data_IF_608441123810
#
_entry.id   IF_608441123810
#
_cell.length_a   1.000
_cell.length_b   1.000
_cell.length_c   1.000
_cell.angle_alpha   90.00
_cell.angle_beta   90.00
_cell.angle_gamma   90.00
#
_symmetry.space_group_name_H-M   'P 1'
#
loop_
_entity.id
_entity.type
_entity.pdbx_description
1 polymer ?
#
# COMPACT_ATOMS: atom_id res chain seq x y z
N UNK A 1 -9.92 21.79 -14.72
CA UNK A 1 -9.79 20.83 -13.07
C UNK A 1 -9.56 20.14 -14.10
N UNK A 2 -7.89 19.07 -13.44
CA UNK A 2 -7.34 18.28 -13.40
C UNK A 2 -8.49 17.42 -12.25
N UNK A 3 -8.99 16.28 -13.20
CA UNK A 3 -9.73 15.48 -12.81
C UNK A 3 -8.58 14.60 -11.71
N UNK A 4 -8.33 14.77 -10.34
CA UNK A 4 -7.71 13.89 -9.57
C UNK A 4 -8.30 11.74 -9.74
N UNK A 5 -7.46 11.28 -10.67
CA UNK A 5 -7.81 10.27 -11.19
C UNK A 5 -7.19 8.82 -9.86
N UNK A 6 -7.93 8.03 -9.34
CA UNK A 6 -7.26 7.04 -8.87
C UNK A 6 -6.63 6.31 -9.56
N UNK A 7 -5.34 5.50 -9.20
CA UNK A 7 -4.46 4.84 -10.02
C UNK A 7 -3.94 3.47 -9.07
N UNK A 8 -3.34 2.54 -9.73
CA UNK A 8 -2.53 1.84 -9.14
C UNK A 8 -1.12 1.94 -8.61
N UNK A 9 -0.81 1.02 -7.71
CA UNK A 9 0.81 1.74 -6.86
C UNK A 9 0.94 0.18 -6.27
N UNK A 10 1.87 0.08 -5.93
CA UNK A 10 2.92 -1.04 -5.30
C UNK A 10 3.59 -0.13 -3.92
N UNK A 11 2.99 -0.80 -2.89
CA UNK A 11 3.64 -0.45 -2.06
C UNK A 11 5.17 -1.01 -1.48
N UNK A 12 6.20 -0.08 -0.83
CA UNK A 12 7.26 -0.52 -0.65
C UNK A 12 7.11 -2.31 0.55
N UNK A 13 7.76 -3.49 0.09
CA UNK A 13 7.49 -4.06 0.69
C UNK A 13 8.43 -4.82 1.80
N UNK A 14 9.47 -3.60 2.42
CA UNK A 14 10.37 -3.96 3.77
C UNK A 14 9.38 -3.14 4.75
N UNK A 15 8.57 -2.15 4.40
CA UNK A 15 7.69 -1.05 4.74
C UNK A 15 6.16 -1.96 5.32
N UNK A 16 5.69 -2.82 4.07
CA UNK A 16 4.18 -3.35 4.75
C UNK A 16 4.57 -4.43 5.51
N UNK A 17 5.98 -5.13 5.50
CA UNK A 17 6.46 -6.28 6.87
C UNK A 17 6.59 -5.68 8.07
N UNK A 18 7.30 -4.15 8.10
CA UNK A 18 7.25 -3.83 8.99
C UNK A 18 5.91 -3.17 9.77
N UNK A 19 5.04 -2.42 9.10
CA UNK A 19 3.65 -2.69 9.41
C UNK A 19 3.06 -3.18 10.11
N UNK A 20 3.07 -5.16 9.58
CA UNK A 20 2.67 -6.44 9.80
C UNK A 20 3.22 -6.53 11.31
N UNK A 21 3.60 -5.89 11.80
CA UNK A 21 4.75 -6.73 12.93
C UNK A 21 3.87 -5.81 14.25
N UNK A 22 2.95 -5.05 14.18
CA UNK A 22 2.12 -4.00 14.54
C UNK A 22 0.59 -4.40 14.27
N UNK A 23 0.29 -4.53 12.98
CA UNK A 23 -1.11 -5.18 12.85
C UNK A 23 -1.25 -6.12 11.88
N UNK A 24 -1.36 -7.26 12.34
CA UNK A 24 -1.85 -8.43 11.48
C UNK A 24 -2.41 -8.24 10.48
N UNK A 25 -3.64 -7.50 10.12
CA UNK A 25 -4.65 -7.41 8.98
C UNK A 25 -3.89 -6.22 8.14
N UNK A 26 -2.65 -6.05 8.18
CA UNK A 26 -2.21 -5.14 7.26
C UNK A 26 -2.02 -6.03 6.31
N UNK A 27 -1.57 -5.91 4.50
CA UNK A 27 -1.92 -6.80 3.35
C UNK A 27 -0.75 -7.41 3.76
N UNK A 28 -0.44 -8.97 3.36
CA UNK A 28 0.41 -9.42 3.14
C UNK A 28 1.56 -9.18 1.25
N UNK A 29 2.62 -8.85 1.64
CA UNK A 29 2.90 -8.46 -0.18
C UNK A 29 4.41 -9.29 0.20
N UNK A 30 4.60 -10.03 0.64
CA UNK A 30 5.84 -10.93 0.34
C UNK A 30 5.84 -12.53 -0.73
N UNK A 31 6.78 -12.66 -1.32
CA UNK A 31 6.60 -13.89 -2.33
C UNK A 31 6.15 -13.41 -3.76
N UNK A 32 5.01 -14.65 -3.84
CA UNK A 32 3.89 -14.18 -5.13
C UNK A 32 2.64 -13.11 -5.09
N UNK A 33 3.25 -12.73 -4.00
CA UNK A 33 2.39 -11.28 -3.21
C UNK A 33 2.99 -10.03 -3.46
N UNK A 34 4.17 -10.01 -3.74
CA UNK A 34 4.62 -8.50 -4.03
C UNK A 34 4.21 -7.43 -5.19
N UNK A 35 3.54 -7.76 -6.16
CA UNK A 35 2.97 -6.92 -7.06
C UNK A 35 1.58 -7.20 -7.17
N UNK A 36 1.44 -7.32 -5.17
CA UNK A 36 0.02 -6.75 -5.22
C UNK A 36 -0.46 -5.37 -5.58
N UNK A 37 -1.30 -5.31 -6.66
CA UNK A 37 -2.02 -3.53 -6.60
C UNK A 37 -2.88 -3.29 -5.69
N UNK A 38 -2.16 -2.03 -4.98
CA UNK A 38 -2.95 -0.81 -4.46
C UNK A 38 -3.54 0.53 -4.73
N UNK A 39 -4.52 0.34 -4.56
CA UNK A 39 -5.66 1.51 -5.60
C UNK A 39 -5.57 2.56 -4.52
N UNK A 40 -4.89 3.74 -4.96
CA UNK A 40 -5.39 5.14 -4.40
C UNK A 40 -5.38 6.59 -4.82
N UNK A 41 -5.09 7.74 -4.61
CA UNK A 41 -4.68 8.33 -3.25
C UNK A 41 -6.38 7.82 -2.72
N UNK A 42 -6.07 7.64 -1.71
CA UNK A 42 -8.10 7.51 -1.27
C UNK A 42 -8.15 8.60 -0.22
N UNK A 43 -7.20 8.83 0.81
CA UNK A 43 -7.25 9.88 1.29
C UNK A 43 -5.84 10.61 2.12
N UNK A 44 -5.72 11.55 2.36
CA UNK A 44 -4.57 12.23 2.73
C UNK A 44 -4.43 12.57 4.15
N UNK A 45 -3.69 12.59 5.36
CA UNK A 45 -3.55 12.52 6.69
C UNK A 45 -2.41 12.48 7.08
N UNK A 46 -1.96 13.91 7.57
CA UNK A 46 -0.89 14.55 8.09
C UNK A 46 -0.12 13.74 7.54
N UNK A 47 0.48 14.66 5.70
CA UNK A 47 1.24 14.17 4.87
C UNK A 47 1.05 12.85 4.17
N UNK A 48 0.87 11.58 5.11
CA UNK A 48 0.51 10.11 4.56
C UNK A 48 -0.40 10.21 3.65
N UNK A 49 -0.56 9.12 3.02
CA UNK A 49 -1.64 8.94 1.77
C UNK A 49 -2.13 7.55 2.52
N UNK A 50 -3.33 7.03 2.33
CA UNK A 50 -4.34 6.03 2.46
C UNK A 50 -4.13 5.43 0.81
N UNK A 51 -4.12 3.87 0.78
CA UNK A 51 -4.05 3.29 -0.05
C UNK A 51 -4.72 1.80 0.18
N UNK A 52 -5.57 1.12 -0.29
CA UNK A 52 -6.36 -0.14 -0.02
C UNK A 52 -5.63 -1.15 -1.19
N UNK A 53 -5.60 -2.22 -0.59
CA UNK A 53 -5.22 -3.61 -1.54
C UNK A 53 -6.38 -4.16 -2.36
N UNK A 54 -6.32 -4.17 -3.57
CA UNK A 54 -7.25 -5.03 -4.31
C UNK A 54 -7.19 -6.87 -3.73
N UNK A 55 -8.11 -7.31 -4.27
CA UNK A 55 -8.28 -8.77 -4.39
C UNK A 55 -8.95 -9.08 -5.60
N UNK A 56 -8.26 -10.25 -6.03
CA UNK A 56 -8.52 -10.76 -7.61
C UNK A 56 -9.44 -11.36 -7.28
N UNK A 57 -10.42 -11.73 -8.52
CA UNK A 57 -11.57 -12.49 -8.60
C UNK A 57 -11.89 -13.91 -8.01
N UNK A 58 -12.66 -14.06 -6.73
CA UNK A 58 -13.05 -15.25 -6.30
C UNK A 58 -14.39 -15.53 -6.71
N UNK A 59 -15.11 -16.75 -6.02
CA UNK A 59 -16.06 -17.09 -6.29
C UNK A 59 -17.37 -16.61 -5.27
N UNK A 60 -16.29 -16.19 -3.98
CA UNK A 60 -17.35 -15.45 -2.71
C UNK A 60 -17.64 -14.59 -3.14
N UNK A 61 -16.94 -13.71 -4.12
CA UNK A 61 -17.04 -12.21 -4.18
C UNK A 61 -18.12 -11.79 -4.75
N UNK A 62 -18.85 -12.58 -6.01
CA UNK A 62 -19.99 -12.72 -6.69
C UNK A 62 -21.34 -12.90 -5.47
N UNK A 63 -20.97 -13.36 -4.32
CA UNK A 63 -22.08 -13.58 -3.30
C UNK A 63 -21.84 -12.67 -2.19
N UNK A 64 -21.00 -12.17 -1.72
CA UNK A 64 -20.46 -10.92 -0.90
C UNK A 64 -21.49 -10.17 -1.35
N UNK A 65 -21.77 -9.10 -0.01
CA UNK A 65 -22.64 -8.03 -0.36
C UNK A 65 -21.08 -6.54 0.36
N UNK A 66 -21.71 -5.43 -0.97
CA UNK A 66 -21.37 -4.32 -0.21
C UNK A 66 -21.12 -3.73 1.07
N UNK A 67 -20.21 -3.70 1.66
CA UNK A 67 -20.41 -2.59 2.30
C UNK A 67 -19.14 -1.40 3.09
N UNK A 68 -19.67 -0.91 3.79
CA UNK A 68 -18.58 0.43 4.04
C UNK A 68 -17.23 -0.01 3.63
N UNK A 69 -16.20 -1.12 4.85
CA UNK A 69 -15.08 -1.21 4.24
C UNK A 69 -14.77 -2.43 2.97
N UNK A 70 -15.94 -2.90 2.30
CA UNK A 70 -15.32 -3.93 1.05
C UNK A 70 -16.85 -3.33 -0.55
N UNK A 71 -16.00 -3.13 -1.45
CA UNK A 71 -16.38 -3.00 -2.60
C UNK A 71 -16.20 -4.00 -3.33
N UNK A 72 -17.12 -4.05 -4.34
CA UNK A 72 -16.82 -4.98 -5.24
C UNK A 72 -16.49 -4.32 -6.37
N UNK A 73 -15.60 -4.97 -7.32
CA UNK A 73 -15.70 -4.36 -9.00
C UNK A 73 -16.27 -5.41 -9.97
N UNK A 74 -16.92 -4.26 -10.67
CA UNK A 74 -17.82 -5.17 -11.48
C UNK A 74 -19.13 -6.27 -10.80
N UNK A 75 -19.66 -5.85 -9.69
CA UNK A 75 -20.25 -6.89 -9.21
C UNK A 75 -19.66 -8.31 -8.41
N UNK A 76 -18.55 -8.48 -8.60
CA UNK A 76 -17.33 -8.99 -8.10
C UNK A 76 -17.22 -9.94 -8.91
N UNK A 77 -17.10 -10.24 -10.12
CA UNK A 77 -16.52 -9.91 -11.32
C UNK A 77 -15.07 -10.01 -11.43
N UNK A 78 -14.81 -8.52 -11.24
CA UNK A 78 -13.47 -8.31 -11.05
C UNK A 78 -12.31 -8.15 -9.90
N UNK A 79 -13.05 -9.10 -8.90
CA UNK A 79 -12.46 -9.27 -8.16
C UNK A 79 -13.23 -7.49 -6.61
N UNK A 80 -12.42 -7.11 -5.91
CA UNK A 80 -12.57 -6.29 -5.08
C UNK A 80 -11.58 -5.75 -4.38
N UNK A 81 -12.12 -4.39 -3.79
CA UNK A 81 -11.30 -3.51 -2.94
C UNK A 81 -11.41 -3.71 -1.68
N UNK A 82 -10.53 -4.16 -0.68
CA UNK A 82 -10.56 -4.09 1.01
C UNK A 82 -9.99 -2.53 1.68
N UNK A 83 -11.25 -1.83 1.62
CA UNK A 83 -11.02 -1.07 2.69
C UNK A 83 -10.70 -0.87 3.69
N UNK A 84 -11.19 -2.02 4.79
CA UNK A 84 -10.87 -2.22 6.24
C UNK A 84 -9.28 -2.45 6.25
N UNK A 85 -8.62 -3.21 5.07
CA UNK A 85 -7.16 -3.06 4.79
C UNK A 85 -6.32 -2.00 4.52
N UNK A 86 -6.53 -0.70 4.24
CA UNK A 86 -6.02 0.29 3.82
C UNK A 86 -4.90 1.19 4.64
N UNK A 87 -3.68 1.26 4.18
CA UNK A 87 -2.70 1.28 5.19
C UNK A 87 -2.46 2.91 5.01
N UNK A 88 -2.14 3.56 5.82
CA UNK A 88 -0.93 5.05 5.39
C UNK A 88 0.04 4.63 5.10
N UNK A 89 0.76 5.43 4.16
CA UNK A 89 1.98 5.26 3.11
C UNK A 89 2.27 6.46 3.07
N UNK A 90 3.79 6.80 3.47
CA UNK A 90 4.32 8.19 3.00
C UNK A 90 4.76 8.42 1.36
N UNK A 91 4.90 9.49 0.87
CA UNK A 91 4.65 9.12 -0.70
C UNK A 91 6.38 8.43 -1.32
N UNK A 92 7.34 8.60 -0.74
CA UNK A 92 8.36 7.84 -0.99
C UNK A 92 8.30 6.37 -0.90
N UNK A 93 7.78 5.83 -0.31
CA UNK A 93 7.45 4.19 -0.13
C UNK A 93 5.91 3.82 -0.95
N UNK A 94 5.33 5.00 -1.93
CA UNK A 94 4.40 4.08 -2.66
C UNK A 94 4.76 4.40 -4.31
N UNK A 95 4.81 3.56 -4.96
CA UNK A 95 5.34 3.62 -6.56
C UNK A 95 4.24 3.25 -7.35
N UNK A 96 3.78 4.52 -8.18
CA UNK A 96 2.40 4.61 -9.13
C UNK A 96 3.03 3.34 -10.04
N UNK A 97 2.24 2.53 -10.37
CA UNK A 97 1.69 1.66 -11.56
C UNK A 97 1.20 1.92 -12.79
N UNK A 98 2.01 0.92 -13.94
CA UNK A 98 1.22 1.17 -15.02
C UNK A 98 0.91 0.17 -15.43
N UNK A 99 -0.57 -0.38 -15.41
CA UNK A 99 -1.68 -1.89 -15.68
C UNK A 99 -1.08 -2.49 -16.08
N UNK A 100 -0.37 -2.09 -17.45
CA UNK A 100 0.45 -3.36 -18.44
C UNK A 100 1.69 -3.57 -17.87
N UNK A 101 2.65 -3.06 -16.87
CA UNK A 101 3.66 -3.31 -16.29
C UNK A 101 3.82 -4.18 -15.23
N UNK A 102 2.75 -4.25 -14.41
CA UNK A 102 1.97 -5.73 -13.58
C UNK A 102 2.25 -6.97 -13.53
N UNK A 103 2.14 -7.10 -15.26
CA UNK A 103 1.96 -8.66 -15.67
C UNK A 103 2.24 -10.15 -15.13
N UNK A 104 1.95 -11.09 -14.66
CA UNK A 104 1.87 -12.33 -14.66
C UNK A 104 2.39 -13.27 -15.32
N UNK A 105 3.28 -14.46 -15.06
CA UNK A 105 2.99 -15.63 -15.34
C UNK A 105 2.16 -16.42 -16.13
N UNK A 106 1.97 -16.94 -17.39
CA UNK A 106 1.22 -18.21 -17.47
C UNK A 106 -0.08 -17.24 -18.39
N UNK A 107 -0.62 -16.62 -18.40
CA UNK A 107 -1.25 -15.75 -19.08
C UNK A 107 -1.72 -13.99 -18.80
N UNK A 108 -0.30 -13.41 -19.19
CA UNK A 108 -0.18 -11.90 -19.25
C UNK A 108 -1.14 -11.12 -19.84
N UNK A 109 -1.58 -11.14 -20.91
CA UNK A 109 -2.55 -10.48 -21.44
C UNK A 109 -3.76 -10.60 -20.62
N UNK A 110 -4.48 -11.58 -20.11
CA UNK A 110 -5.72 -11.63 -19.59
C UNK A 110 -5.53 -11.00 -18.14
N UNK A 111 -4.83 -10.82 -17.77
CA UNK A 111 -4.46 -10.21 -16.03
C UNK A 111 -4.02 -8.92 -16.17
N UNK A 112 -3.23 -8.28 -17.86
CA UNK A 112 -3.19 -6.96 -17.81
C UNK A 112 -4.60 -6.49 -17.95
N UNK A 113 -5.40 -6.72 -18.86
CA UNK A 113 -6.70 -6.94 -19.68
C UNK A 113 -7.48 -6.63 -17.84
N UNK A 114 -8.04 -7.30 -16.89
CA UNK A 114 -8.46 -7.59 -15.63
C UNK A 114 -8.04 -6.08 -14.89
N UNK A 115 -6.41 -5.80 -14.76
CA UNK A 115 -6.28 -4.89 -14.21
C UNK A 115 -7.10 -3.47 -15.46
N UNK A 116 -6.30 -3.35 -15.94
CA UNK A 116 -7.13 -2.11 -17.23
C UNK A 116 -8.73 -2.07 -17.01
N UNK A 117 -9.34 -2.97 -16.92
CA UNK A 117 -10.96 -3.04 -16.38
C UNK A 117 -10.94 -2.59 -15.59
N UNK A 118 -10.31 -3.08 -14.19
CA UNK A 118 -10.06 -2.63 -12.71
C UNK A 118 -10.27 -0.84 -12.65
N UNK A 119 -9.16 -1.05 -12.94
CA UNK A 119 -8.77 0.96 -12.96
C UNK A 119 -10.00 1.72 -13.94
N UNK A 120 -10.35 1.13 -14.96
CA UNK A 120 -11.61 2.17 -15.65
C UNK A 120 -12.49 1.98 -14.67
N UNK A 121 -13.10 1.35 -14.31
CA UNK A 121 -14.07 0.45 -13.22
C UNK A 121 -13.99 1.95 -11.91
N UNK A 122 -12.69 1.64 -11.98
CA UNK A 122 -12.68 2.48 -10.45
C UNK A 122 -12.73 4.06 -10.41
N UNK A 123 -12.37 4.21 -11.88
CA UNK A 123 -11.94 5.76 -12.22
C UNK A 123 -13.42 6.04 -12.13
N UNK A 124 -14.52 5.32 -12.87
CA UNK A 124 -15.99 5.51 -13.29
C UNK A 124 -16.48 5.46 -11.84
N UNK A 125 -15.98 4.85 -10.60
CA UNK A 125 -16.58 4.95 -9.37
C UNK A 125 -15.81 6.00 -8.19
N UNK A 126 -15.02 6.16 -8.78
CA UNK A 126 -14.16 7.39 -7.81
C UNK A 126 -14.34 7.58 -6.63
N UNK A 127 -15.41 8.72 -6.89
CA UNK A 127 -16.37 9.40 -5.15
C UNK A 127 -16.90 8.89 -5.02
N UNK A 128 -17.50 7.25 -4.93
CA UNK A 128 -17.76 6.23 -4.17
C UNK A 128 -17.06 5.48 -2.96
N UNK A 129 -15.27 5.42 -4.04
CA UNK A 129 -14.69 4.71 -3.17
C UNK A 129 -13.86 5.49 -2.54
N UNK A 130 -13.65 6.55 -2.62
CA UNK A 130 -12.95 8.33 -1.96
C UNK A 130 -14.06 7.98 -0.33
N UNK A 131 -15.21 8.56 -1.27
CA UNK A 131 -16.66 8.67 0.31
C UNK A 131 -16.72 7.72 1.24
N UNK A 132 -16.31 6.18 0.39
CA UNK A 132 -16.33 4.61 1.79
C UNK A 132 -14.88 4.92 2.31
N UNK A 133 -14.00 5.15 2.11
CA UNK A 133 -12.34 5.21 2.73
C UNK A 133 -12.62 6.32 3.53
N UNK A 134 -12.83 7.26 3.29
CA UNK A 134 -13.13 8.30 4.08
C UNK A 134 -14.06 8.19 5.09
N UNK A 135 -15.73 7.89 4.89
CA UNK A 135 -16.57 7.06 6.08
C UNK A 135 -15.80 6.41 6.90
N UNK A 136 -15.41 5.23 6.07
CA UNK A 136 -14.68 4.36 7.09
C UNK A 136 -14.00 4.95 8.26
N UNK A 137 -12.44 5.88 7.66
CA UNK A 137 -11.60 6.05 8.52
C UNK A 137 -12.41 6.91 9.44
N UNK A 138 -13.24 7.66 9.71
CA UNK A 138 -13.62 8.71 10.85
C UNK A 138 -14.20 7.13 11.41
N UNK A 139 -14.79 6.54 11.03
CA UNK A 139 -15.76 5.80 12.00
C UNK A 139 -14.51 4.48 12.89
N UNK A 140 -13.82 4.68 12.28
CA UNK A 140 -12.43 3.50 12.92
C UNK A 140 -12.10 4.42 13.87
N UNK A 141 -11.48 5.58 13.20
CA UNK A 141 -10.49 6.77 14.26
C UNK A 141 -11.37 6.98 15.18
N UNK A 142 -13.10 7.03 15.42
CA UNK A 142 -13.66 7.51 16.55
C UNK A 142 -14.32 6.42 17.45
N UNK A 143 -13.77 5.08 17.19
CA UNK A 143 -14.52 3.79 17.27
C UNK A 143 -16.22 3.48 17.47
N UNK A 144 -16.55 4.53 16.52
CA UNK A 144 -18.38 4.82 16.94
C UNK A 144 -18.73 3.21 15.94
N UNK A 145 -18.06 2.28 15.71
CA UNK A 145 -18.40 1.21 14.82
C UNK A 145 -17.99 -0.18 14.80
N UNK A 146 -18.67 -1.81 15.27
CA UNK A 146 -18.38 -2.57 15.22
C UNK A 146 -17.00 -2.65 14.35
N UNK A 147 -17.38 -2.48 13.14
CA UNK A 147 -16.22 -2.42 11.88
C UNK A 147 -14.76 -2.27 12.37
N UNK A 148 -14.79 -1.33 12.75
CA UNK A 148 -13.31 -1.15 13.59
C UNK A 148 -12.73 -2.70 13.48
N UNK A 149 -13.38 -3.52 14.79
CA UNK A 149 -12.77 -4.67 15.14
C UNK A 149 -11.54 -5.62 13.35
N UNK A 150 -12.47 -4.98 12.71
CA UNK A 150 -11.74 -5.97 11.35
C UNK A 150 -10.75 -4.81 10.92
N UNK A 151 -10.73 -4.04 10.93
CA UNK A 151 -10.00 -2.92 10.05
C UNK A 151 -8.67 -2.92 10.89
N UNK A 152 -7.57 -2.56 9.72
CA UNK A 152 -6.29 -1.92 10.32
C UNK A 152 -6.65 -1.14 11.32
N UNK A 153 -5.84 -0.96 12.61
CA UNK A 153 -5.94 0.04 13.25
C UNK A 153 -5.25 1.37 12.85
N UNK A 154 -6.21 2.21 12.20
CA UNK A 154 -5.26 3.19 11.75
C UNK A 154 -4.68 4.40 11.94
N UNK A 155 -5.07 4.39 13.81
CA UNK A 155 -4.25 5.44 14.65
C UNK A 155 -2.83 5.09 14.80
N UNK A 156 -2.59 3.51 15.10
CA UNK A 156 -1.40 3.23 15.24
C UNK A 156 -0.55 3.11 14.18
N UNK A 157 -1.38 2.22 12.95
CA UNK A 157 0.08 2.48 11.71
C UNK A 157 0.11 4.16 11.13
N UNK A 158 -0.87 4.98 11.11
CA UNK A 158 0.05 6.36 11.08
C UNK A 158 1.27 6.78 11.97
N UNK A 159 1.11 6.54 13.22
CA UNK A 159 2.63 6.60 13.85
C UNK A 159 3.78 5.74 13.57
N UNK A 160 3.09 4.66 13.20
CA UNK A 160 4.33 3.30 12.72
C UNK A 160 4.86 4.14 11.06
N UNK A 161 3.72 4.43 10.34
CA UNK A 161 4.57 5.38 9.16
C UNK A 161 5.19 6.73 9.44
N UNK A 162 4.50 7.51 10.10
CA UNK A 162 5.90 8.35 10.54
C UNK A 162 7.33 8.21 10.99
N UNK A 163 6.94 7.28 11.74
CA UNK A 163 8.91 6.57 12.66
C UNK A 163 9.20 6.28 11.38
N UNK A 164 8.58 5.19 10.82
CA UNK A 164 9.61 4.43 9.85
C UNK A 164 10.20 5.36 8.68
N UNK A 165 9.12 6.74 8.32
CA UNK A 165 9.45 8.05 7.55
C UNK A 165 10.83 8.50 7.91
N UNK A 166 10.48 8.79 9.19
CA UNK A 166 11.82 9.85 9.89
C UNK A 166 13.20 8.70 10.15
N UNK A 167 12.86 7.14 10.28
CA UNK A 167 14.24 6.34 10.38
C UNK A 167 14.43 6.16 8.50
N UNK A 168 14.35 6.25 7.43
CA UNK A 168 14.70 6.28 6.59
C UNK A 168 14.99 7.77 6.07
N UNK A 169 14.97 8.83 6.62
CA UNK A 169 15.64 10.25 6.20
C UNK A 169 16.76 9.93 6.67
N UNK A 170 17.33 9.41 8.10
CA UNK A 170 18.29 9.50 8.95
C UNK A 170 19.63 8.40 8.81
N UNK A 171 18.84 7.21 7.57
CA UNK A 171 20.16 5.92 7.11
C UNK A 171 20.36 6.98 5.40
N UNK A 172 19.78 7.44 5.03
CA UNK A 172 19.91 8.53 4.01
C UNK A 172 20.75 9.26 3.69
N UNK A 173 21.27 10.19 4.76
CA UNK A 173 22.23 11.28 5.34
C UNK A 173 23.76 10.67 4.64
N UNK A 174 24.09 11.45 3.64
CA UNK A 174 25.60 11.28 3.31
C UNK A 174 26.40 11.48 4.61
N UNK A 175 27.65 10.22 4.27
CA UNK A 175 28.42 9.97 5.46
C UNK A 175 29.26 11.25 5.55
N UNK A 176 29.04 11.96 6.21
CA UNK A 176 30.07 13.20 6.46
C UNK A 176 31.84 13.01 6.37
N UNK A 177 32.65 13.31 5.55
CA UNK A 177 33.97 13.45 5.81
C UNK A 177 34.45 12.77 6.98
N UNK A 178 34.37 13.19 8.12
CA UNK A 178 34.77 13.20 9.48
C UNK A 178 34.81 11.80 9.84
N UNK A 179 33.98 10.52 9.07
CA UNK A 179 33.65 9.65 9.65
C UNK A 179 34.38 8.18 9.83
N UNK A 180 34.97 8.94 8.48
CA UNK A 180 36.16 7.73 7.74
C UNK A 180 37.10 7.00 8.80
N UNK A 181 36.55 5.57 9.19
CA UNK A 181 38.00 5.07 10.14
C UNK A 181 39.18 5.32 9.72
N UNK A 182 40.23 5.66 10.39
CA UNK A 182 41.81 5.27 9.66
C UNK A 182 42.21 4.35 9.23
N UNK A 183 42.60 4.31 7.91
CA UNK A 183 42.87 3.15 7.00
C UNK A 183 44.19 2.37 7.74
N UNK A 184 44.15 0.64 8.46
CA UNK A 184 44.69 0.35 9.12
C UNK A 184 46.49 0.41 8.17
N UNK A 185 47.49 1.13 8.28
CA UNK A 185 48.46 0.84 7.48
C UNK A 185 49.45 -0.40 8.07
N UNK A 186 49.63 -1.42 7.22
CA UNK A 186 50.04 -2.84 7.31
C UNK A 186 51.57 -2.31 6.78
N UNK A 187 52.02 -2.11 8.56
CA UNK A 187 53.48 -2.20 8.02
C UNK A 187 54.10 -3.31 8.01
N UNK A 188 54.34 -3.69 6.42
CA UNK A 188 55.30 -4.20 5.76
C UNK A 188 56.85 -3.81 6.35
N UNK A 189 57.34 -4.65 7.28
CA UNK A 189 58.82 -4.40 7.39
C UNK A 189 59.16 -5.90 6.75
N UNK A 190 60.14 -5.66 5.61
CA UNK A 190 60.73 -7.03 5.27
C UNK A 190 62.13 -6.49 5.78
N UNK A 191 62.70 -7.63 6.92
CA UNK A 191 64.14 -6.98 7.22
C UNK A 191 64.85 -7.79 6.52
N UNK A 192 65.88 -7.24 5.94
CA UNK A 192 67.49 -7.80 5.79
C UNK A 192 67.43 -9.26 5.42
#
# INVERSE_FOLDING_TARGET
MSKNRIGFYTIDTDYCDYLRKFDSKVPYTMDSKQTRPFIGILLTVNENTYYAPLSSPKPKHLKMKNQIDFIKINSGKWGAINLNNMIPVHHSLATKVDPNHLQRTYNIQAYGNLLQNQLTWCNLNKSLIISKAEKLYYSVINNKCKIAQRCCDFSLLEQKCQEYSIQLSQTQQPILPNQIPPVPTNGFTQGI
#
